data_IF_121526483184
#
_entry.id   IF_121526483184
#
_cell.length_a   1.000
_cell.length_b   1.000
_cell.length_c   1.000
_cell.angle_alpha   90.00
_cell.angle_beta   90.00
_cell.angle_gamma   90.00
#
_symmetry.space_group_name_H-M   'P 1'
#
loop_
_entity.id
_entity.type
_entity.pdbx_description
1 polymer ?
#
# COMPACT_ATOMS: atom_id res chain seq x y z
N UNK A 1 10.36 16.28 -3.23
CA UNK A 1 9.81 15.80 -1.48
C UNK A 1 9.52 14.88 -1.61
N UNK A 2 10.14 13.96 -0.26
CA UNK A 2 9.16 13.15 -0.35
C UNK A 2 7.87 12.65 0.84
N UNK A 3 6.68 12.23 0.06
CA UNK A 3 5.92 11.73 0.67
C UNK A 3 5.00 9.69 1.19
N UNK A 4 4.33 10.39 2.10
CA UNK A 4 4.02 9.00 2.65
C UNK A 4 2.77 8.83 1.94
N UNK A 5 2.20 7.86 1.82
CA UNK A 5 0.71 7.15 1.61
C UNK A 5 0.89 6.00 2.61
N UNK A 6 0.17 6.00 3.69
CA UNK A 6 -0.10 5.05 4.75
C UNK A 6 -1.61 4.42 4.37
N UNK A 7 -1.79 3.40 4.02
CA UNK A 7 -2.48 2.62 4.22
C UNK A 7 -2.95 1.08 4.54
N UNK A 8 -4.34 1.11 5.69
CA UNK A 8 -4.46 0.10 6.55
C UNK A 8 -5.66 -0.88 6.12
N UNK A 9 -5.35 -1.88 5.87
CA UNK A 9 -6.22 -2.70 5.20
C UNK A 9 -6.50 -3.92 5.84
N UNK A 10 -7.62 -4.87 5.60
CA UNK A 10 -7.69 -6.52 6.08
C UNK A 10 -7.88 -6.98 5.05
N UNK A 11 -7.38 -8.43 5.16
CA UNK A 11 -8.29 -9.63 4.19
C UNK A 11 -9.36 -9.29 4.46
N UNK A 12 -10.44 -10.51 3.28
CA UNK A 12 -11.51 -10.21 3.32
C UNK A 12 -12.51 -11.31 4.25
N UNK A 13 -11.89 -11.97 5.06
CA UNK A 13 -11.87 -13.11 6.20
C UNK A 13 -10.48 -13.57 6.61
N UNK A 14 -10.71 -14.41 7.27
CA UNK A 14 -9.67 -15.07 7.87
C UNK A 14 -9.46 -15.82 7.41
N UNK A 15 -9.51 -16.81 6.59
CA UNK A 15 -9.52 -17.86 5.71
C UNK A 15 -9.11 -17.57 4.23
N UNK A 16 -9.15 -16.19 4.07
CA UNK A 16 -8.25 -15.41 2.42
C UNK A 16 -7.43 -14.82 3.07
N UNK A 17 -6.73 -15.05 4.30
CA UNK A 17 -5.47 -14.38 4.42
C UNK A 17 -4.44 -14.78 4.31
N UNK A 18 -4.41 -16.01 3.78
CA UNK A 18 -3.13 -16.38 2.70
C UNK A 18 -3.10 -16.08 1.41
N UNK A 19 -4.35 -16.16 0.73
CA UNK A 19 -4.30 -15.55 -0.93
C UNK A 19 -4.12 -13.85 -0.64
N UNK A 20 -4.82 -13.07 0.39
CA UNK A 20 -4.88 -12.02 0.40
C UNK A 20 -3.62 -11.36 0.34
N UNK A 21 -2.41 -12.31 1.00
CA UNK A 21 -1.18 -12.28 1.12
C UNK A 21 0.06 -12.64 0.53
N UNK A 22 -0.57 -13.48 -0.63
CA UNK A 22 -0.12 -13.78 -1.82
C UNK A 22 -0.21 -12.81 -3.02
N UNK A 23 -1.55 -12.46 -3.23
CA UNK A 23 -1.43 -11.03 -4.19
C UNK A 23 -1.03 -10.30 -4.28
N UNK A 24 -0.77 -9.63 -2.58
CA UNK A 24 -0.02 -8.42 -2.08
C UNK A 24 1.22 -8.16 -2.46
N UNK A 25 1.88 -9.80 -2.30
CA UNK A 25 3.25 -9.46 -2.46
C UNK A 25 3.73 -9.94 -4.16
N UNK A 26 2.87 -10.30 -4.78
CA UNK A 26 3.03 -10.59 -6.09
C UNK A 26 3.16 -10.37 -6.95
N UNK A 27 1.74 -9.59 -6.73
CA UNK A 27 0.58 -8.82 -7.47
C UNK A 27 0.98 -7.58 -7.21
N UNK A 28 0.47 -7.30 -6.07
CA UNK A 28 -0.42 -5.84 -5.98
C UNK A 28 0.86 -4.66 -5.51
N UNK A 29 1.99 -5.15 -4.45
CA UNK A 29 2.95 -4.09 -4.24
C UNK A 29 3.57 -4.08 -5.57
N UNK A 30 4.31 -4.76 -6.69
CA UNK A 30 4.65 -4.84 -7.73
C UNK A 30 3.98 -3.99 -8.79
N UNK A 31 2.70 -4.22 -9.09
CA UNK A 31 1.90 -3.01 -9.72
C UNK A 31 1.65 -1.73 -9.36
N UNK A 32 1.72 -1.40 -7.78
CA UNK A 32 2.06 -0.35 -7.49
C UNK A 32 3.46 0.69 -7.47
N UNK A 33 4.19 -0.50 -7.10
CA UNK A 33 5.83 0.15 -7.39
C UNK A 33 6.09 0.72 -8.96
N UNK A 34 5.35 -0.08 -10.03
CA UNK A 34 5.07 0.39 -11.58
C UNK A 34 4.47 1.19 -11.86
N UNK A 35 4.01 2.28 -11.07
CA UNK A 35 3.39 3.57 -10.92
C UNK A 35 4.35 4.78 -10.69
N UNK A 36 4.74 5.73 -12.02
CA UNK A 36 5.66 6.87 -11.91
C UNK A 36 5.57 7.44 -10.70
N UNK A 37 6.62 7.59 -9.73
CA UNK A 37 6.29 8.22 -8.56
C UNK A 37 6.34 7.56 -6.82
N UNK A 38 6.30 6.06 -7.06
CA UNK A 38 6.28 5.29 -6.27
C UNK A 38 7.96 5.11 -5.90
N UNK A 39 8.45 4.28 -4.82
CA UNK A 39 9.73 4.39 -4.47
C UNK A 39 10.08 3.29 -3.87
N UNK A 40 9.50 3.40 -3.10
CA UNK A 40 9.52 1.56 -2.17
C UNK A 40 8.17 1.76 -1.04
N UNK A 41 8.13 0.54 -1.23
CA UNK A 41 6.77 -0.51 -0.14
C UNK A 41 7.39 -1.23 0.84
N UNK A 42 6.68 -0.60 2.09
CA UNK A 42 7.15 -1.58 3.20
C UNK A 42 5.81 -2.10 4.06
N UNK A 43 5.60 -3.70 3.68
CA UNK A 43 4.02 -4.16 4.66
C UNK A 43 4.87 -4.49 6.29
N UNK A 44 3.38 -4.09 6.67
CA UNK A 44 3.79 -4.54 8.10
C UNK A 44 2.25 -5.50 8.36
N UNK A 45 2.68 -6.24 9.28
CA UNK A 45 1.16 -7.24 9.85
C UNK A 45 1.64 -6.78 11.74
N UNK A 46 0.26 -5.82 12.10
CA UNK A 46 0.17 -6.04 13.40
C UNK A 46 0.05 -7.37 14.11
N UNK A 47 1.24 -6.89 15.63
CA UNK A 47 1.92 -8.46 16.21
C UNK A 47 0.26 -8.93 16.71
N UNK A 48 0.39 -10.48 16.69
CA UNK A 48 -1.18 -11.30 17.59
C UNK A 48 -1.36 -10.17 19.22
N UNK A 49 -2.31 -10.24 19.05
CA UNK A 49 -3.05 -9.80 20.33
C UNK A 49 -2.59 -8.07 20.93
N UNK A 50 -2.02 -7.87 19.98
CA UNK A 50 -1.50 -6.38 20.01
C UNK A 50 -1.73 -5.57 18.95
N UNK A 51 -2.60 -5.25 18.46
CA UNK A 51 -3.40 -3.83 17.37
C UNK A 51 -4.32 -3.10 18.25
N UNK A 52 -3.39 -1.61 17.98
CA UNK A 52 -3.72 -0.54 17.35
C UNK A 52 -5.04 0.23 16.86
N UNK A 53 -4.95 -0.74 15.19
CA UNK A 53 -6.16 -0.10 14.48
C UNK A 53 -6.90 -1.01 14.19
N UNK A 54 -8.38 -0.68 13.56
CA UNK A 54 -8.93 -2.24 13.37
C UNK A 54 -8.21 -2.98 11.90
N UNK A 55 -7.45 -2.56 11.51
CA UNK A 55 -6.44 -3.41 10.35
C UNK A 55 -5.24 -3.96 11.11
N UNK A 56 -5.25 -5.48 10.15
CA UNK A 56 -3.97 -6.13 10.74
C UNK A 56 -3.19 -5.84 9.96
N UNK A 57 -3.22 -5.46 8.77
CA UNK A 57 -2.01 -4.95 8.42
C UNK A 57 -2.03 -3.47 7.99
N UNK A 58 -0.53 -2.82 8.08
CA UNK A 58 -0.23 -1.60 6.86
C UNK A 58 0.53 -1.52 6.05
N UNK A 59 0.69 -0.85 4.84
CA UNK A 59 0.93 -0.87 3.73
C UNK A 59 2.03 1.05 3.76
N UNK A 60 3.47 1.45 4.09
CA UNK A 60 3.96 2.43 3.80
C UNK A 60 4.62 2.27 2.46
N UNK A 61 3.58 3.68 1.94
CA UNK A 61 4.25 3.83 0.22
C UNK A 61 5.01 4.68 0.79
N UNK A 62 6.15 4.90 -0.26
CA UNK A 62 7.17 6.22 -0.24
C UNK A 62 7.17 6.92 -1.43
N UNK A 63 7.07 8.05 -1.94
CA UNK A 63 7.20 9.09 -3.11
C UNK A 63 7.80 9.44 -3.07
N UNK A 64 8.14 9.96 -4.22
CA UNK A 64 9.05 11.25 -4.70
C UNK A 64 7.92 12.29 -5.81
N UNK A 65 7.76 13.55 -4.81
CA UNK A 65 6.30 14.35 -5.56
C UNK A 65 7.40 15.91 -5.60
N UNK A 66 7.30 16.53 -6.49
CA UNK A 66 6.97 17.94 -7.01
C UNK A 66 6.27 19.14 -5.97
N UNK A 67 5.59 18.65 -6.05
CA UNK A 67 4.19 20.03 -5.66
C UNK A 67 2.39 18.89 -5.45
N UNK A 68 1.98 19.80 -5.08
CA UNK A 68 0.44 19.29 -5.03
C UNK A 68 -0.32 18.71 -6.21
N UNK A 69 0.37 19.04 -6.97
CA UNK A 69 -0.29 18.91 -8.98
C UNK A 69 0.25 17.90 -9.17
N UNK A 70 1.49 17.54 -9.00
CA UNK A 70 2.41 16.03 -9.20
C UNK A 70 1.96 14.99 -8.27
N UNK A 71 1.78 14.99 -6.85
CA UNK A 71 0.92 14.18 -6.48
C UNK A 71 -0.40 13.70 -6.57
N UNK A 72 -1.45 14.58 -7.19
CA UNK A 72 -2.63 14.66 -8.02
C UNK A 72 -2.43 13.59 -9.32
N UNK A 73 -1.32 13.74 -9.68
CA UNK A 73 -0.93 13.03 -11.10
C UNK A 73 -0.83 11.60 -10.77
N UNK A 74 0.02 11.31 -9.77
CA UNK A 74 0.67 10.19 -9.09
C UNK A 74 -0.50 9.52 -9.03
N UNK A 75 -1.58 9.99 -8.03
CA UNK A 75 -2.89 9.47 -7.36
C UNK A 75 -4.03 9.16 -8.16
N UNK A 76 -3.71 10.04 -9.59
CA UNK A 76 -4.78 9.47 -10.57
C UNK A 76 -4.31 8.39 -11.37
N UNK A 77 -3.01 8.34 -11.81
CA UNK A 77 -2.34 7.38 -12.57
C UNK A 77 -2.44 5.93 -11.36
N UNK A 78 -2.34 5.84 -10.22
CA UNK A 78 -2.54 4.90 -9.38
C UNK A 78 -3.82 3.87 -9.24
N UNK A 79 -4.79 5.38 -9.13
CA UNK A 79 -6.38 4.67 -9.55
C UNK A 79 -6.87 4.42 -11.10
N UNK A 80 -6.08 4.72 -11.94
CA UNK A 80 -6.50 3.87 -13.13
C UNK A 80 -5.44 2.44 -13.08
N UNK A 81 -4.51 1.91 -12.76
CA UNK A 81 -3.75 0.76 -13.00
C UNK A 81 -4.26 -0.69 -11.59
N UNK A 82 -4.35 0.52 -10.60
CA UNK A 82 -4.64 -0.90 -9.23
C UNK A 82 -5.95 -0.87 -8.82
#
# INVERSE_FOLDING_TARGET
MKAVLVVLTNPASTEAEVAYNDWYTNIHVPDVLAVPGYIAATRYKAFDGWQVFDQKYLTLYELDVRNLEHLQEISDEHMRRI
#
